data_IF_395593941495
#
_entry.id   IF_395593941495
#
_cell.length_a   1.000
_cell.length_b   1.000
_cell.length_c   1.000
_cell.angle_alpha   90.00
_cell.angle_beta   90.00
_cell.angle_gamma   90.00
#
_symmetry.space_group_name_H-M   'P 1'
#
loop_
_entity.id
_entity.type
_entity.pdbx_description
1 polymer ?
#
# COMPACT_ATOMS: atom_id res chain seq x y z
N UNK A 1 -25.51 -2.33 7.31
CA UNK A 1 -24.68 -3.11 6.62
C UNK A 1 -23.11 -2.83 6.47
N UNK A 2 -22.85 -2.91 7.12
CA UNK A 2 -21.06 -2.53 7.50
C UNK A 2 -20.20 -3.29 6.20
N UNK A 3 -19.99 -1.73 5.75
CA UNK A 3 -19.04 -2.18 4.48
C UNK A 3 -17.49 -2.25 5.23
N UNK A 4 -17.02 -3.59 4.72
CA UNK A 4 -15.74 -3.97 4.70
C UNK A 4 -14.87 -3.41 3.84
N UNK A 5 -13.90 -2.47 4.63
CA UNK A 5 -12.45 -2.06 3.86
C UNK A 5 -11.58 -3.02 2.91
N UNK A 6 -11.47 -3.85 3.54
CA UNK A 6 -10.44 -4.75 3.09
C UNK A 6 -10.47 -6.07 4.16
N UNK A 7 -10.36 -7.31 2.96
CA UNK A 7 -10.13 -8.96 4.30
C UNK A 7 -8.91 -9.02 3.15
N UNK A 8 -8.18 -9.68 4.22
CA UNK A 8 -6.98 -10.96 3.58
C UNK A 8 -7.60 -12.23 3.33
N UNK A 9 -7.54 -12.24 2.41
CA UNK A 9 -7.55 -13.78 1.34
C UNK A 9 -7.54 -15.09 1.70
N UNK A 10 -6.32 -14.85 2.48
CA UNK A 10 -5.43 -16.02 3.17
C UNK A 10 -6.18 -16.18 4.55
N UNK A 11 -6.24 -15.34 5.49
CA UNK A 11 -6.53 -15.44 7.05
C UNK A 11 -7.50 -15.02 7.50
N UNK A 12 -8.12 -14.32 6.49
CA UNK A 12 -9.76 -13.81 6.41
C UNK A 12 -9.55 -12.72 7.66
N UNK A 13 -8.43 -11.85 8.40
CA UNK A 13 -8.36 -11.17 8.78
C UNK A 13 -9.45 -9.46 8.24
N UNK A 14 -10.08 -9.19 8.81
CA UNK A 14 -11.31 -8.17 8.18
C UNK A 14 -10.66 -6.75 8.61
N UNK A 15 -10.61 -5.82 7.82
CA UNK A 15 -10.64 -4.54 8.23
C UNK A 15 -11.85 -3.58 8.11
N UNK A 16 -12.77 -2.98 8.54
CA UNK A 16 -13.71 -2.63 8.46
C UNK A 16 -13.52 -0.98 7.89
N UNK A 17 -12.60 -0.34 8.43
CA UNK A 17 -12.37 1.34 8.20
C UNK A 17 -10.79 1.08 7.30
N UNK A 18 -10.16 2.44 6.80
CA UNK A 18 -9.22 2.64 6.49
C UNK A 18 -8.16 2.79 7.46
N UNK A 19 -8.52 3.57 8.73
CA UNK A 19 -8.11 3.62 9.73
C UNK A 19 -7.04 2.26 10.84
N UNK A 20 -7.99 1.67 10.32
CA UNK A 20 -8.01 0.00 11.12
C UNK A 20 -6.95 -0.78 10.22
N UNK A 21 -7.06 -0.62 8.77
CA UNK A 21 -6.15 -1.20 8.00
C UNK A 21 -4.50 -0.83 8.25
N UNK A 22 -4.20 0.55 8.31
CA UNK A 22 -3.25 1.12 8.48
C UNK A 22 -3.28 1.21 9.84
N UNK A 23 -3.56 1.17 11.03
CA UNK A 23 -3.42 0.79 12.42
C UNK A 23 -2.92 -0.71 12.47
N UNK A 24 -3.13 -1.76 12.00
CA UNK A 24 -2.72 -3.50 11.93
C UNK A 24 -1.21 -3.12 11.64
N UNK A 25 -0.59 -3.83 12.71
CA UNK A 25 1.35 -3.32 12.77
C UNK A 25 1.12 -4.92 12.11
N UNK A 26 0.45 -6.05 11.61
CA UNK A 26 1.21 -7.02 10.59
C UNK A 26 1.16 -6.88 9.52
N UNK A 27 0.53 -5.52 8.91
CA UNK A 27 0.60 -4.75 7.87
C UNK A 27 1.74 -3.98 7.49
N UNK A 28 2.68 -4.50 6.83
CA UNK A 28 3.61 -3.44 5.94
C UNK A 28 4.12 -2.82 5.06
N UNK A 29 4.14 -1.81 4.41
CA UNK A 29 3.71 -1.13 3.04
C UNK A 29 5.11 -1.60 2.80
N UNK A 30 5.13 -2.00 1.38
CA UNK A 30 6.39 -3.19 0.54
C UNK A 30 6.72 -2.58 -1.06
N UNK A 31 5.87 -1.66 -1.18
CA UNK A 31 6.07 -1.19 -1.86
C UNK A 31 4.92 -0.24 -2.92
N UNK A 32 4.95 0.47 -4.14
CA UNK A 32 3.59 0.64 -5.22
C UNK A 32 3.89 0.05 -6.60
N UNK A 33 2.91 -0.37 -7.23
CA UNK A 33 2.83 -0.41 -8.63
C UNK A 33 2.19 0.92 -9.18
N UNK A 34 3.01 1.54 -9.89
CA UNK A 34 2.36 2.73 -10.88
C UNK A 34 1.72 2.41 -11.63
N UNK A 35 0.56 2.95 -12.14
CA UNK A 35 0.01 2.94 -13.71
C UNK A 35 0.27 4.81 -13.78
N UNK A 36 0.90 4.99 -14.86
CA UNK A 36 1.27 6.39 -15.14
C UNK A 36 0.25 6.84 -15.78
N UNK A 37 -0.74 6.08 -16.51
CA UNK A 37 -2.09 6.53 -17.36
C UNK A 37 -2.82 7.01 -16.37
N UNK A 38 -2.95 6.53 -15.19
CA UNK A 38 -3.75 7.62 -13.66
C UNK A 38 -3.60 6.67 -12.55
N UNK A 39 -2.77 7.61 -12.06
CA UNK A 39 -2.07 7.70 -10.67
C UNK A 39 -2.83 7.05 -9.29
N UNK A 40 -4.15 7.59 -10.03
CA UNK A 40 -5.32 7.21 -8.23
C UNK A 40 -5.18 5.64 -8.36
N UNK A 41 -5.39 4.90 -9.48
CA UNK A 41 -5.26 3.65 -10.05
C UNK A 41 -4.19 2.73 -9.55
N UNK A 42 -2.71 3.31 -9.28
CA UNK A 42 -1.88 2.92 -9.19
C UNK A 42 -1.96 1.78 -7.64
N UNK A 43 -1.43 1.02 -7.04
CA UNK A 43 -1.75 0.00 -6.20
C UNK A 43 -0.33 -0.18 -5.00
N UNK A 44 -0.89 0.70 -4.22
CA UNK A 44 0.36 0.21 -2.86
C UNK A 44 -0.10 -1.02 -2.22
N UNK A 45 1.26 -1.55 -2.19
CA UNK A 45 1.20 -2.81 -1.83
C UNK A 45 1.79 -2.97 -0.43
N UNK A 46 1.03 -4.07 0.29
CA UNK A 46 1.83 -4.43 1.66
C UNK A 46 1.00 -6.17 1.82
N UNK A 47 2.33 -6.63 2.73
CA UNK A 47 2.36 -7.60 3.12
C UNK A 47 2.25 -7.83 4.46
N UNK A 48 1.10 -8.91 4.69
CA UNK A 48 0.44 -8.73 6.01
C UNK A 48 1.33 -10.44 6.40
N UNK A 49 1.26 -10.10 8.10
CA UNK A 49 2.17 -11.10 8.36
C UNK A 49 1.66 -12.65 8.35
N UNK A 50 0.73 -13.25 7.82
CA UNK A 50 0.09 -14.16 7.02
C UNK A 50 1.02 -14.70 5.83
N UNK A 51 2.05 -13.76 6.03
CA UNK A 51 2.74 -14.08 4.21
C UNK A 51 2.03 -14.06 2.93
N UNK A 52 0.20 -13.33 2.77
CA UNK A 52 -0.04 -12.71 1.57
C UNK A 52 0.40 -11.20 1.00
N UNK A 53 0.28 -10.63 0.35
CA UNK A 53 0.30 -9.37 -0.50
C UNK A 53 -1.16 -9.20 -0.51
N UNK A 54 -1.66 -8.05 0.13
CA UNK A 54 -2.47 -7.14 -0.11
C UNK A 54 -2.07 -5.84 -0.89
N UNK A 55 -3.49 -5.70 -1.94
CA UNK A 55 -3.04 -4.34 -2.93
C UNK A 55 -3.93 -3.05 -2.35
N UNK A 56 -4.04 -2.07 -2.74
CA UNK A 56 -4.99 -0.73 -2.20
C UNK A 56 -4.70 0.19 -3.20
N UNK A 57 -5.78 0.84 -3.94
CA UNK A 57 -5.88 1.81 -4.90
C UNK A 57 -5.25 3.21 -4.29
N UNK A 58 -4.85 3.86 -5.46
CA UNK A 58 -3.90 4.76 -4.57
C UNK A 58 -5.29 6.21 -4.41
N UNK A 59 -6.35 6.01 -5.24
CA UNK A 59 -7.84 6.90 -4.72
C UNK A 59 -8.25 6.77 -3.65
N UNK A 60 -8.41 4.77 -2.66
CA UNK A 60 -8.68 5.20 -1.75
C UNK A 60 -8.44 5.31 -0.37
N UNK A 61 -6.46 5.81 -0.44
CA UNK A 61 -5.63 6.67 0.84
C UNK A 61 -5.85 7.88 0.29
N UNK A 62 -6.02 8.37 -1.01
CA UNK A 62 -5.18 9.60 -1.70
C UNK A 62 -6.03 10.61 -0.42
N UNK A 63 -7.23 10.65 0.22
CA UNK A 63 -7.43 11.13 1.32
C UNK A 63 -6.67 11.94 2.50
N UNK A 64 -5.39 10.67 2.54
CA UNK A 64 -4.31 10.98 3.65
C UNK A 64 -3.42 12.20 3.69
N UNK A 65 -3.56 12.97 2.11
CA UNK A 65 -2.77 13.55 1.94
C UNK A 65 -3.19 14.89 1.42
N UNK A 66 -2.63 16.24 1.83
CA UNK A 66 -3.37 17.46 1.86
C UNK A 66 -2.58 18.28 0.70
N UNK A 67 -1.30 17.95 0.52
CA UNK A 67 -0.20 18.79 0.10
C UNK A 67 -0.58 18.82 -1.45
N UNK A 68 0.71 19.60 -2.24
CA UNK A 68 0.49 19.71 -3.85
C UNK A 68 0.42 18.76 -4.71
N UNK A 69 -0.22 18.29 -5.67
CA UNK A 69 0.05 17.79 -6.71
C UNK A 69 0.08 17.85 -8.07
N UNK A 70 1.52 18.23 -8.66
CA UNK A 70 1.56 18.69 -9.39
C UNK A 70 1.37 17.99 -10.61
N UNK A 71 1.01 19.07 -11.79
CA UNK A 71 0.62 18.89 -13.22
C UNK A 71 1.80 17.91 -13.95
N UNK A 72 2.66 18.12 -13.80
CA UNK A 72 3.83 18.17 -14.89
C UNK A 72 4.85 16.30 -14.39
N UNK A 73 4.80 15.73 -15.19
CA UNK A 73 5.20 14.36 -15.13
C UNK A 73 6.76 14.66 -15.57
N UNK A 74 7.93 14.33 -14.31
CA UNK A 74 9.39 14.65 -14.67
C UNK A 74 10.20 12.98 -15.11
N UNK A 75 8.64 11.62 -15.73
CA UNK A 75 9.09 10.54 -15.71
C UNK A 75 10.36 10.98 -17.28
N UNK A 76 11.16 10.28 -17.00
CA UNK A 76 12.37 9.96 -18.33
C UNK A 76 13.49 11.06 -18.20
N UNK A 77 13.12 12.20 -17.84
CA UNK A 77 14.09 13.35 -17.39
C UNK A 77 15.18 12.88 -16.89
N UNK A 78 16.06 14.04 -17.10
CA UNK A 78 17.53 14.12 -16.22
C UNK A 78 17.44 14.07 -15.04
N UNK A 79 16.46 14.64 -14.45
CA UNK A 79 15.98 15.18 -13.04
C UNK A 79 15.22 14.07 -12.34
N UNK A 80 14.61 13.08 -13.02
CA UNK A 80 13.35 11.86 -12.40
C UNK A 80 14.72 10.80 -11.79
N UNK A 81 14.38 10.60 -10.77
CA UNK A 81 15.87 9.32 -10.12
C UNK A 81 14.57 8.07 -10.18
N UNK A 82 13.56 7.80 -11.17
CA UNK A 82 13.10 6.69 -11.42
C UNK A 82 12.24 5.73 -10.80
N UNK A 83 12.46 6.19 -9.29
CA UNK A 83 11.79 5.41 -8.04
C UNK A 83 10.65 5.03 -8.89
N UNK A 84 9.80 5.29 -9.34
CA UNK A 84 8.08 5.13 -9.59
C UNK A 84 8.32 3.47 -10.29
N UNK A 85 8.92 3.18 -11.32
CA UNK A 85 9.92 2.18 -12.02
C UNK A 85 10.25 1.30 -10.90
N UNK A 86 10.39 1.73 -9.59
CA UNK A 86 11.21 0.23 -9.14
C UNK A 86 10.01 -0.14 -7.78
N UNK A 87 9.16 -0.84 -8.09
CA UNK A 87 8.00 -1.58 -6.99
C UNK A 87 8.58 -1.47 -5.65
N UNK A 88 9.56 -2.42 -5.25
CA UNK A 88 9.60 -1.70 -3.97
C UNK A 88 10.65 -0.62 -3.51
N UNK A 89 10.87 0.41 -4.14
CA UNK A 89 11.20 1.76 -3.83
C UNK A 89 9.92 2.05 -3.14
N UNK A 90 10.36 2.67 -1.75
CA UNK A 90 9.56 3.55 -1.11
C UNK A 90 10.11 4.82 -0.82
N UNK A 91 11.17 5.39 -1.00
CA UNK A 91 11.66 6.55 -0.59
C UNK A 91 10.37 7.79 -1.02
N UNK A 92 10.74 9.09 -1.03
CA UNK A 92 9.98 10.47 -1.25
C UNK A 92 10.54 10.20 -2.42
N UNK A 93 9.72 11.00 -3.70
CA UNK A 93 10.57 11.81 -4.73
C UNK A 93 11.19 12.76 -4.42
N UNK A 94 12.19 13.28 -4.50
CA UNK A 94 13.11 14.61 -4.26
C UNK A 94 12.29 15.67 -5.35
N UNK A 95 11.45 15.47 -6.53
CA UNK A 95 11.16 16.11 -7.83
C UNK A 95 10.02 16.57 -7.86
N UNK A 96 9.38 18.30 -8.02
CA UNK A 96 8.68 18.26 -7.88
C UNK A 96 7.78 17.43 -9.70
N UNK A 97 6.88 16.61 -9.29
CA UNK A 97 6.77 15.60 -10.10
C UNK A 97 5.06 15.32 -9.97
N UNK A 98 4.01 15.10 -11.13
CA UNK A 98 2.66 14.43 -10.66
C UNK A 98 3.00 12.70 -9.58
N UNK A 99 3.53 12.46 -9.65
CA UNK A 99 3.96 11.00 -9.01
C UNK A 99 4.39 11.31 -7.38
N UNK A 100 4.83 12.50 -7.47
CA UNK A 100 5.47 12.80 -5.55
C UNK A 100 4.08 12.96 -4.78
N UNK A 101 3.34 13.05 -5.40
CA UNK A 101 2.04 13.38 -4.56
C UNK A 101 2.06 11.57 -3.76
N UNK A 102 1.86 10.81 -4.67
CA UNK A 102 2.02 9.29 -4.36
C UNK A 102 2.85 8.54 -3.08
N UNK A 103 3.70 9.57 -3.76
CA UNK A 103 5.50 8.60 -2.84
C UNK A 103 5.21 9.61 -0.91
N UNK A 104 4.53 10.80 -1.42
CA UNK A 104 4.03 11.62 -0.17
C UNK A 104 3.22 10.85 0.57
N UNK A 105 2.09 10.13 -0.01
CA UNK A 105 0.64 9.12 0.79
C UNK A 105 1.90 8.19 1.54
N UNK A 106 3.24 7.22 0.91
CA UNK A 106 3.42 5.97 0.98
C UNK A 106 4.46 6.14 2.41
N UNK A 107 4.69 7.73 2.67
CA UNK A 107 5.42 8.30 3.93
C UNK A 107 4.68 8.68 5.29
N UNK A 108 3.00 9.25 4.77
CA UNK A 108 2.19 8.91 5.92
C UNK A 108 1.80 8.09 6.39
N UNK A 109 1.86 6.85 5.22
CA UNK A 109 1.17 4.82 5.20
C UNK A 109 2.84 4.95 6.43
N UNK A 110 3.53 5.04 6.37
CA UNK A 110 5.03 4.42 6.74
C UNK A 110 4.75 5.16 8.30
N UNK A 111 4.88 5.90 8.68
CA UNK A 111 4.85 6.88 9.57
C UNK A 111 3.27 6.79 10.39
N UNK A 112 2.50 5.44 10.25
CA UNK A 112 0.89 5.15 10.53
C UNK A 112 1.48 4.86 12.21
N UNK A 113 0.42 5.54 13.08
CA UNK A 113 0.48 4.70 14.36
C UNK A 113 -0.09 3.22 14.49
N UNK A 114 1.25 2.13 14.89
CA UNK A 114 0.37 1.05 14.51
C UNK A 114 -0.05 0.75 16.12
N UNK A 115 -1.39 0.07 15.92
CA UNK A 115 -2.06 -0.58 17.27
C UNK A 115 -0.77 -1.22 18.26
N UNK A 116 -0.89 -1.81 19.08
CA UNK A 116 -0.47 -2.85 20.47
C UNK A 116 -1.07 -3.86 19.88
N UNK A 117 -0.37 -4.50 18.98
CA UNK A 117 -0.91 -6.03 18.99
C UNK A 117 0.22 -7.26 18.13
N UNK A 118 0.56 -8.17 18.76
CA UNK A 118 1.35 -9.46 18.41
C UNK A 118 0.73 -10.07 17.05
N UNK A 119 1.75 -9.54 15.99
CA UNK A 119 1.78 -10.30 14.45
C UNK A 119 2.37 -12.02 14.33
N UNK A 120 0.96 -12.66 15.95
CA UNK A 120 1.12 -14.25 15.17
C UNK A 120 1.09 -14.81 13.96
N UNK A 121 1.96 -15.16 13.59
CA UNK A 121 1.79 -16.01 12.07
C UNK A 121 0.83 -17.11 11.77
N UNK A 122 -0.19 -16.65 10.91
CA UNK A 122 -0.91 -17.60 10.69
C UNK A 122 -0.47 -18.82 10.28
N UNK A 123 -0.49 -20.22 10.25
CA UNK A 123 0.22 -21.20 9.78
C UNK A 123 -0.80 -21.60 9.14
N UNK A 124 -1.43 -20.69 7.72
CA UNK A 124 -2.15 -21.24 6.41
C UNK A 124 -0.96 -21.86 5.49
N UNK A 125 -0.90 -23.25 5.99
CA UNK A 125 0.34 -23.96 4.96
C UNK A 125 0.23 -24.96 5.82
N UNK A 126 -1.01 -25.58 5.78
CA UNK A 126 -0.98 -27.71 5.40
C UNK A 126 -2.02 -27.67 4.15
N UNK A 127 -1.73 -27.99 3.41
CA UNK A 127 -2.38 -29.27 2.18
C UNK A 127 -3.45 -30.05 2.78
N UNK A 128 -4.69 -29.48 3.04
CA UNK A 128 -5.76 -30.62 2.83
C UNK A 128 -5.78 -31.80 2.02
N UNK A 129 -4.85 -33.36 1.72
CA UNK A 129 -5.19 -34.03 1.39
C UNK A 129 -6.21 -34.38 1.02
N UNK A 130 -6.70 -34.91 -0.44
CA UNK A 130 -8.00 -35.28 -1.04
C UNK A 130 -9.04 -36.26 0.03
N UNK A 131 -9.87 -36.01 -0.04
CA UNK A 131 -11.15 -36.93 0.20
C UNK A 131 -12.20 -36.99 -0.78
N UNK A 132 -11.80 -37.64 -2.08
CA UNK A 132 -12.73 -38.82 -2.41
C UNK A 132 -11.89 -40.17 -3.17
#
# INVERSE_FOLDING_TARGET
MEQIFKQCPACRTTWFACTDFLADPCLQLIGYQALFENLSKGLFLFNHSCGTTLSIAVENLQHLYSGPVYKESAIGSKRCPGHCLIKSETRPCPVKCDCAYVRSIMQIIKKWHKGEGICVKSEAGRNRPLQR
#
